data_IF_656645755872
#
_entry.id   IF_656645755872
#
_cell.length_a   1.000
_cell.length_b   1.000
_cell.length_c   1.000
_cell.angle_alpha   90.00
_cell.angle_beta   90.00
_cell.angle_gamma   90.00
#
_symmetry.space_group_name_H-M   'P 1'
#
loop_
_entity.id
_entity.type
_entity.pdbx_description
1 polymer ?
#
# COMPACT_ATOMS: atom_id res chain seq x y z
N UNK A 1 -16.49 -30.75 13.86
CA UNK A 1 -16.50 -28.97 13.67
C UNK A 1 -15.64 -29.39 12.18
N UNK A 2 -15.93 -28.69 11.52
CA UNK A 2 -15.35 -28.44 10.24
C UNK A 2 -14.14 -27.20 9.97
N UNK A 3 -13.09 -27.83 9.61
CA UNK A 3 -12.34 -26.72 9.66
C UNK A 3 -12.07 -25.74 8.63
N UNK A 4 -12.00 -24.41 9.32
CA UNK A 4 -12.54 -23.35 7.99
C UNK A 4 -10.96 -23.22 7.12
N UNK A 5 -10.73 -23.74 6.33
CA UNK A 5 -9.89 -23.65 5.45
C UNK A 5 -10.13 -22.51 4.97
N UNK A 6 -8.90 -21.59 5.41
CA UNK A 6 -8.68 -20.57 4.93
C UNK A 6 -8.30 -20.23 3.12
N UNK A 7 -9.05 -19.74 2.04
CA UNK A 7 -8.94 -19.71 1.24
C UNK A 7 -7.75 -19.15 0.87
N UNK A 8 -6.67 -19.44 -0.20
CA UNK A 8 -5.78 -18.45 -0.99
C UNK A 8 -5.86 -17.54 -1.29
N UNK A 9 -6.85 -16.42 -1.47
CA UNK A 9 -7.52 -15.00 -1.95
C UNK A 9 -7.34 -14.84 -0.26
N UNK A 10 -7.55 -15.15 0.69
CA UNK A 10 -7.57 -14.55 2.15
C UNK A 10 -6.34 -14.52 2.67
N UNK A 11 -5.63 -15.50 2.14
CA UNK A 11 -4.38 -15.46 2.21
C UNK A 11 -3.07 -14.21 1.76
N UNK A 12 -3.90 -13.76 0.93
CA UNK A 12 -3.33 -12.48 -0.18
C UNK A 12 -3.77 -11.89 0.30
N UNK A 13 -4.64 -11.39 1.00
CA UNK A 13 -5.54 -10.07 1.49
C UNK A 13 -5.14 -9.84 2.48
N UNK A 14 -4.30 -10.70 3.48
CA UNK A 14 -3.94 -11.02 4.95
C UNK A 14 -2.42 -9.98 4.25
N UNK A 15 -2.19 -10.68 3.42
CA UNK A 15 -0.13 -10.33 3.60
C UNK A 15 -0.40 -9.11 2.56
N UNK A 16 -1.36 -8.67 2.21
CA UNK A 16 -1.44 -6.99 1.30
C UNK A 16 -1.72 -6.48 2.10
N UNK A 17 -2.87 -6.54 3.52
CA UNK A 17 -3.03 -5.12 4.34
C UNK A 17 -1.89 -5.65 5.73
N UNK A 18 -1.32 -6.74 5.58
CA UNK A 18 0.23 -6.52 6.37
C UNK A 18 1.26 -5.87 5.72
N UNK A 19 1.64 -6.14 4.54
CA UNK A 19 2.37 -5.05 4.15
C UNK A 19 2.17 -3.41 4.01
N UNK A 20 1.02 -3.06 3.81
CA UNK A 20 0.29 -1.87 3.57
C UNK A 20 0.47 -1.37 5.02
N UNK A 21 0.21 -1.46 5.89
CA UNK A 21 -0.22 -1.41 7.29
C UNK A 21 1.50 -1.03 7.88
N UNK A 22 2.92 -1.58 7.80
CA UNK A 22 3.85 -1.70 8.02
C UNK A 22 4.10 -0.22 7.16
N UNK A 23 4.00 -0.46 5.38
CA UNK A 23 4.32 0.87 5.02
C UNK A 23 3.52 2.36 5.01
N UNK A 24 2.28 2.16 5.90
CA UNK A 24 1.27 3.76 6.28
C UNK A 24 1.77 3.67 7.84
N UNK A 25 2.65 2.66 8.95
CA UNK A 25 3.18 3.03 10.34
C UNK A 25 4.65 3.38 10.29
N UNK A 26 4.98 3.01 8.76
CA UNK A 26 6.54 4.41 8.51
C UNK A 26 6.51 5.21 7.87
N UNK A 27 5.14 5.61 7.17
CA UNK A 27 5.13 6.78 6.67
C UNK A 27 4.11 7.59 7.54
N UNK A 28 3.93 7.23 8.68
CA UNK A 28 3.09 8.44 9.66
C UNK A 28 3.89 9.33 10.06
N UNK A 29 4.69 8.60 10.72
CA UNK A 29 6.26 9.30 11.69
C UNK A 29 6.60 10.50 10.00
N UNK A 30 6.32 10.61 8.95
CA UNK A 30 7.15 11.70 8.40
C UNK A 30 6.56 12.98 8.96
N UNK A 31 4.72 13.10 8.25
CA UNK A 31 4.15 14.76 8.67
C UNK A 31 4.36 14.76 10.49
N UNK A 32 4.72 13.83 11.06
CA UNK A 32 5.15 14.07 12.49
C UNK A 32 6.65 14.71 12.71
N UNK A 33 7.45 14.23 11.70
CA UNK A 33 9.07 14.66 12.33
C UNK A 33 9.35 15.89 12.37
N UNK A 34 8.85 17.22 12.17
CA UNK A 34 8.92 18.47 12.40
C UNK A 34 8.39 18.94 14.20
N UNK A 35 7.37 17.66 14.39
CA UNK A 35 7.27 18.16 15.65
C UNK A 35 8.32 16.63 16.98
N UNK A 36 8.40 16.06 16.14
CA UNK A 36 9.20 14.55 16.93
C UNK A 36 10.54 15.69 17.07
N UNK A 37 11.31 16.18 16.16
CA UNK A 37 12.55 17.05 16.45
C UNK A 37 12.45 18.22 17.75
N UNK A 38 11.47 18.70 17.90
CA UNK A 38 11.55 19.79 18.87
C UNK A 38 11.55 18.98 20.21
N UNK A 39 11.32 17.49 20.12
CA UNK A 39 10.97 17.02 21.56
C UNK A 39 12.08 15.51 21.58
N UNK A 40 12.85 15.67 20.40
CA UNK A 40 14.01 15.09 20.81
C UNK A 40 13.34 13.09 20.76
N UNK A 41 12.48 12.81 19.86
CA UNK A 41 11.77 11.76 20.34
C UNK A 41 12.26 10.91 18.94
N UNK A 42 13.34 9.73 18.49
CA UNK A 42 14.15 9.45 17.99
C UNK A 42 13.17 8.24 16.96
N UNK A 43 12.74 8.78 15.88
CA UNK A 43 12.02 8.17 14.86
C UNK A 43 12.73 7.75 13.95
N UNK A 44 12.18 6.68 13.12
CA UNK A 44 13.14 6.45 11.30
C UNK A 44 13.06 7.58 10.74
N UNK A 45 12.61 8.34 10.50
CA UNK A 45 12.75 9.52 9.88
C UNK A 45 13.43 10.35 10.26
N UNK A 46 14.26 9.99 11.76
CA UNK A 46 15.37 11.44 11.92
C UNK A 46 16.70 10.61 11.31
N UNK A 47 16.45 9.07 11.60
CA UNK A 47 17.46 8.47 11.65
C UNK A 47 17.95 8.12 10.26
N UNK A 48 17.43 7.61 9.58
CA UNK A 48 17.41 7.85 7.68
C UNK A 48 17.03 8.56 7.16
N UNK A 49 16.31 9.86 7.31
CA UNK A 49 15.66 10.97 6.61
C UNK A 49 14.35 10.78 5.77
N UNK A 50 13.63 12.12 5.99
CA UNK A 50 12.27 12.27 5.14
C UNK A 50 12.49 11.59 3.62
N UNK A 51 13.37 11.73 3.10
CA UNK A 51 13.52 11.36 1.85
C UNK A 51 13.85 9.56 1.64
N UNK A 52 14.80 9.43 2.48
CA UNK A 52 14.77 7.66 2.21
C UNK A 52 13.46 6.82 2.62
N UNK A 53 13.11 7.49 3.70
CA UNK A 53 11.83 7.03 4.16
C UNK A 53 10.52 7.03 3.15
N UNK A 54 10.27 7.86 2.58
CA UNK A 54 9.57 7.97 0.92
C UNK A 54 10.12 6.92 0.06
N UNK A 55 11.02 6.76 -0.10
CA UNK A 55 11.69 5.45 -1.09
C UNK A 55 11.42 4.46 -0.46
N UNK A 56 11.57 3.84 0.01
CA UNK A 56 11.35 2.86 0.93
C UNK A 56 10.29 2.41 0.96
N UNK A 57 8.72 3.38 1.26
CA UNK A 57 7.57 3.27 1.29
C UNK A 57 7.31 3.04 -0.23
N UNK A 58 7.02 4.10 -0.61
CA UNK A 58 6.96 3.62 -2.47
C UNK A 58 7.62 2.38 -3.00
N UNK A 59 8.81 2.05 -2.72
CA UNK A 59 9.22 1.12 -3.05
C UNK A 59 8.38 -0.02 -2.80
N UNK A 60 8.11 -0.45 -1.31
CA UNK A 60 7.13 -1.60 -0.81
C UNK A 60 6.23 -1.49 -1.51
N UNK A 61 5.39 -0.61 -1.58
CA UNK A 61 4.02 -0.39 -2.09
C UNK A 61 4.43 -0.77 -3.63
N UNK A 62 4.90 0.39 -4.27
CA UNK A 62 5.29 -0.41 -5.87
C UNK A 62 5.35 -1.85 -5.83
N UNK A 63 6.21 -2.88 -5.15
CA UNK A 63 6.48 -3.93 -5.46
C UNK A 63 5.49 -4.87 -4.78
N UNK A 64 4.60 -4.45 -4.08
CA UNK A 64 3.27 -4.99 -3.43
C UNK A 64 2.49 -5.05 -4.58
N UNK A 65 2.45 -3.84 -5.39
CA UNK A 65 1.32 -3.98 -6.53
C UNK A 65 1.43 -4.74 -7.77
N UNK A 66 2.94 -5.08 -7.82
CA UNK A 66 3.41 -5.36 -8.81
C UNK A 66 3.28 -7.19 -8.36
N UNK A 67 3.64 -7.64 -7.12
CA UNK A 67 3.30 -9.15 -7.12
C UNK A 67 1.67 -9.69 -6.86
N UNK A 68 1.08 -8.32 -6.73
CA UNK A 68 -0.46 -8.58 -6.63
C UNK A 68 -0.76 -9.00 -8.45
N UNK A 69 -0.68 -7.95 -9.58
CA UNK A 69 -0.36 -7.88 -10.63
C UNK A 69 0.28 -9.72 -11.33
N UNK A 70 1.65 -9.92 -10.62
CA UNK A 70 1.96 -11.47 -11.29
C UNK A 70 0.91 -12.52 -10.69
N UNK A 71 0.39 -12.29 -9.64
CA UNK A 71 -0.47 -13.37 -8.60
C UNK A 71 -1.64 -13.47 -10.22
N UNK A 72 -2.31 -12.77 -10.37
CA UNK A 72 -3.26 -12.57 -11.73
C UNK A 72 -3.26 -12.53 -12.82
N UNK A 73 -1.28 -13.03 -13.46
CA UNK A 73 -1.03 -12.78 -14.49
C UNK A 73 -0.40 -15.23 -15.05
N UNK A 74 -0.62 -15.15 -13.62
CA UNK A 74 0.28 -16.63 -13.66
C UNK A 74 -1.33 -17.36 -12.04
N UNK A 75 -2.39 -16.68 -12.53
CA UNK A 75 -3.13 -17.60 -12.20
C UNK A 75 -3.43 -18.44 -10.54
N UNK A 76 -2.47 -17.77 -9.29
CA UNK A 76 -2.06 -18.41 -8.57
C UNK A 76 -3.12 -18.92 -7.39
N UNK A 77 -4.07 -18.31 -7.85
CA UNK A 77 -5.73 -18.40 -7.00
C UNK A 77 -6.81 -18.25 -7.87
N UNK A 78 -7.81 -19.38 -7.53
CA UNK A 78 -8.86 -19.14 -8.20
C UNK A 78 -10.06 -17.52 -8.13
N UNK A 79 -9.38 -16.37 -8.68
CA UNK A 79 -9.97 -15.47 -8.90
C UNK A 79 -10.29 -14.80 -9.86
N UNK A 80 -11.10 -13.99 -10.00
CA UNK A 80 -11.13 -12.91 -11.82
C UNK A 80 -9.66 -12.47 -11.74
N UNK A 81 -9.10 -13.15 -12.75
CA UNK A 81 -7.51 -12.49 -13.05
C UNK A 81 -7.69 -10.85 -13.72
N UNK A 82 -8.62 -10.49 -14.74
CA UNK A 82 -8.77 -9.29 -15.52
C UNK A 82 -9.27 -8.34 -14.33
N UNK A 83 -10.10 -8.86 -13.35
CA UNK A 83 -10.08 -7.30 -12.08
C UNK A 83 -8.78 -7.55 -11.08
N UNK A 84 -8.35 -8.54 -11.06
CA UNK A 84 -6.89 -8.33 -9.95
C UNK A 84 -5.96 -7.66 -11.21
N UNK A 85 -5.54 -7.67 -12.01
CA UNK A 85 -4.69 -7.30 -13.30
C UNK A 85 -5.07 -5.68 -13.30
N UNK A 86 -6.43 -5.52 -13.91
CA UNK A 86 -7.05 -4.36 -14.21
C UNK A 86 -6.88 -3.63 -13.50
N UNK A 87 -6.94 -3.67 -11.57
CA UNK A 87 -7.04 -2.99 -10.31
C UNK A 87 -5.81 -2.48 -9.99
N UNK A 88 -5.24 -3.60 -9.73
CA UNK A 88 -3.99 -3.26 -9.45
C UNK A 88 -2.61 -2.39 -10.27
N UNK A 89 -3.07 -2.86 -11.24
CA UNK A 89 -2.63 -1.69 -12.27
C UNK A 89 -2.49 -0.52 -12.52
N UNK A 90 -4.12 -0.02 -12.09
CA UNK A 90 -4.47 1.69 -11.96
C UNK A 90 -3.79 1.86 -11.02
N UNK A 91 -4.44 1.11 -9.33
CA UNK A 91 -3.44 1.43 -8.77
C UNK A 91 -1.91 2.10 -8.54
N UNK A 92 -1.45 1.22 -9.25
CA UNK A 92 -0.08 1.06 -9.23
C UNK A 92 0.72 2.49 -9.72
N UNK A 93 -0.01 2.43 -10.73
CA UNK A 93 -0.12 3.97 -11.64
C UNK A 93 -1.04 5.08 -11.42
N UNK A 94 -1.36 5.03 -10.82
CA UNK A 94 -1.83 6.94 -9.64
C UNK A 94 -0.93 6.49 -8.69
N UNK A 95 -0.14 5.17 -8.12
CA UNK A 95 0.77 5.67 -7.25
C UNK A 95 2.40 6.31 -7.66
N UNK A 96 2.67 5.69 -9.06
CA UNK A 96 3.44 6.59 -9.41
C UNK A 96 3.27 7.41 -10.02
N UNK A 97 2.12 7.84 -10.63
CA UNK A 97 1.77 9.77 -10.94
C UNK A 97 1.65 10.18 -9.66
N UNK A 98 0.57 10.10 -8.32
CA UNK A 98 0.94 10.65 -7.39
C UNK A 98 2.23 11.29 -6.59
N UNK A 99 3.23 10.21 -6.94
CA UNK A 99 4.33 10.04 -6.37
C UNK A 99 5.31 10.74 -6.83
N UNK A 100 5.19 11.99 -8.28
CA UNK A 100 6.25 12.81 -8.52
C UNK A 100 5.83 13.85 -8.58
N UNK A 101 4.66 14.24 -7.71
CA UNK A 101 5.02 15.87 -7.27
C UNK A 101 4.39 15.47 -5.62
N UNK A 102 4.99 14.47 -5.04
CA UNK A 102 5.70 14.97 -3.30
C UNK A 102 6.26 15.61 -3.17
N UNK A 103 6.65 17.28 -2.58
CA UNK A 103 7.61 18.19 -2.10
C UNK A 103 8.03 17.88 -0.75
N UNK A 104 9.25 17.23 -0.01
CA UNK A 104 9.48 16.79 0.91
C UNK A 104 9.61 17.71 1.82
N UNK A 105 10.17 18.40 1.38
CA UNK A 105 9.76 20.00 2.39
C UNK A 105 8.48 20.62 2.82
N UNK A 106 7.33 20.27 1.84
CA UNK A 106 6.15 20.66 2.11
C UNK A 106 5.42 19.71 3.42
N UNK A 107 5.30 20.07 4.35
CA UNK A 107 4.18 19.33 5.25
C UNK A 107 2.77 19.24 4.94
N UNK A 108 2.20 19.82 4.43
CA UNK A 108 0.96 19.60 4.02
C UNK A 108 0.97 18.75 2.42
N UNK A 109 1.88 19.01 1.24
CA UNK A 109 2.17 17.73 0.44
C UNK A 109 2.47 16.11 0.94
N UNK A 110 3.37 15.81 2.33
CA UNK A 110 3.67 14.99 2.78
C UNK A 110 2.16 14.25 3.09
N UNK A 111 1.51 15.31 4.41
CA UNK A 111 0.30 14.79 4.54
C UNK A 111 -1.26 14.71 3.27
N UNK A 112 -0.96 15.26 2.86
CA UNK A 112 -2.09 15.02 1.50
C UNK A 112 -1.34 13.68 1.15
N UNK A 113 0.05 13.49 0.88
CA UNK A 113 0.33 11.64 0.27
C UNK A 113 -0.12 10.63 1.14
N UNK A 114 -0.17 10.70 2.63
CA UNK A 114 0.06 10.13 3.45
C UNK A 114 -1.37 9.40 3.61
N UNK A 115 -2.28 10.68 3.72
CA UNK A 115 -3.92 10.38 3.41
C UNK A 115 -4.03 9.74 2.06
N UNK A 116 -3.55 9.83 0.98
CA UNK A 116 -3.48 8.72 -0.48
C UNK A 116 -2.95 7.65 -0.22
N UNK A 117 -1.99 7.47 0.32
CA UNK A 117 -1.92 5.99 0.69
C UNK A 117 -3.07 4.98 1.55
N UNK A 118 -3.82 5.87 2.23
CA UNK A 118 -4.73 5.35 3.24
C UNK A 118 -6.32 4.91 1.99
N UNK A 119 -6.17 6.14 1.41
CA UNK A 119 -7.43 5.84 0.24
C UNK A 119 -6.83 4.47 -0.72
N UNK A 120 -5.54 4.61 -0.92
CA UNK A 120 -5.31 3.37 -1.68
C UNK A 120 -5.37 1.91 -0.96
N UNK A 121 -5.05 2.03 0.42
CA UNK A 121 -5.59 1.07 1.45
C UNK A 121 -6.96 0.66 1.16
N UNK A 122 -8.17 1.62 1.54
CA UNK A 122 -9.17 1.61 1.20
C UNK A 122 -9.87 0.73 0.17
N UNK A 123 -9.35 1.34 -0.97
CA UNK A 123 -9.46 0.85 -2.46
C UNK A 123 -9.41 -0.41 -2.52
N UNK A 124 -8.44 -0.87 -1.48
CA UNK A 124 -7.89 -2.65 -1.89
C UNK A 124 -9.12 -3.81 -1.21
N UNK A 125 -10.25 -2.59 -0.09
CA UNK A 125 -11.04 -3.34 0.48
C UNK A 125 -12.14 -3.39 -1.13
N UNK A 126 -11.81 -2.57 -1.97
CA UNK A 126 -12.84 -2.66 -2.91
C UNK A 126 -12.98 -3.73 -4.31
N UNK A 127 -11.34 -3.79 -4.60
CA UNK A 127 -10.76 -4.36 -5.78
C UNK A 127 -11.00 -6.27 -5.03
N UNK A 128 -10.73 -6.68 -4.33
CA UNK A 128 -10.87 -8.16 -3.39
C UNK A 128 -12.08 -8.53 -3.68
N UNK A 129 -13.08 -7.68 -3.37
CA UNK A 129 -14.19 -8.44 -3.12
C UNK A 129 -15.07 -8.00 -4.83
N UNK A 130 -14.43 -7.52 -5.67
CA UNK A 130 -14.97 -7.54 -7.06
C UNK A 130 -14.04 -8.46 -7.42
N UNK A 131 -13.07 -9.00 -7.31
CA UNK A 131 -11.94 -9.75 -8.22
C UNK A 131 -12.65 -11.04 -7.27
N UNK A 132 -13.36 -11.93 -6.13
CA UNK A 132 -14.30 -12.69 -6.32
C UNK A 132 -15.47 -12.91 -6.12
N UNK A 133 -16.22 -11.39 -6.50
CA UNK A 133 -17.26 -11.43 -7.13
C UNK A 133 -17.99 -12.79 -7.96
N UNK A 134 -19.06 -13.44 -7.80
CA UNK A 134 -19.61 -14.04 -8.91
C UNK A 134 -20.12 -13.26 -10.24
N UNK A 135 -19.10 -13.33 -11.36
CA UNK A 135 -19.15 -12.97 -12.42
C UNK A 135 -20.29 -14.15 -13.03
N UNK A 136 -21.50 -14.00 -13.40
CA UNK A 136 -22.21 -15.34 -13.74
C UNK A 136 -21.71 -15.79 -14.86
#
# INVERSE_FOLDING_TARGET
>A
MGQAQITGVVWLLIALIVIFSIAIALFKDMPDAEGDRVYNIATFTLLLGPEAVFQIVRGVLFGCYVAMIGVGCYHLVEINSAVMIGGHTLLLLLLGWRSQSVELSDSLAIKQFYQFIWRLFCLEYLVFPLAVWPWG
#
